data_IF_745316510524
#
_entry.id   IF_745316510524
#
_cell.length_a   1.000
_cell.length_b   1.000
_cell.length_c   1.000
_cell.angle_alpha   90.00
_cell.angle_beta   90.00
_cell.angle_gamma   90.00
#
_symmetry.space_group_name_H-M   'P 1'
#
loop_
_entity.id
_entity.type
_entity.pdbx_description
1 polymer ?
#
# COMPACT_ATOMS: atom_id res chain seq x y z
N UNK A 1 17.68 -9.83 -15.79
CA UNK A 1 17.61 -8.57 -14.29
C UNK A 1 17.73 -7.43 -15.02
N UNK A 2 17.47 -6.53 -14.17
CA UNK A 2 17.18 -5.37 -14.54
C UNK A 2 16.07 -4.87 -15.83
N UNK A 3 14.92 -5.81 -15.45
CA UNK A 3 13.80 -5.04 -16.46
C UNK A 3 12.55 -4.40 -15.81
N UNK A 4 12.36 -3.41 -15.55
CA UNK A 4 11.42 -2.17 -15.23
C UNK A 4 10.42 -3.23 -15.26
N UNK A 5 9.32 -3.29 -13.94
CA UNK A 5 8.19 -4.18 -13.76
C UNK A 5 7.13 -2.99 -13.49
N UNK A 6 7.31 -1.41 -12.62
CA UNK A 6 6.39 -0.53 -12.95
C UNK A 6 7.89 0.92 -12.97
N UNK A 7 7.31 1.70 -13.36
CA UNK A 7 8.30 2.87 -13.29
C UNK A 7 7.28 4.24 -12.71
N UNK A 8 8.19 5.16 -11.88
CA UNK A 8 7.62 5.87 -11.25
C UNK A 8 7.40 6.96 -11.95
N UNK A 9 6.36 7.95 -11.70
CA UNK A 9 5.54 9.10 -12.30
C UNK A 9 5.01 8.56 -13.58
N UNK A 10 4.74 7.51 -14.29
CA UNK A 10 3.94 6.66 -15.14
C UNK A 10 2.49 6.61 -14.21
N UNK A 11 1.05 6.50 -15.11
CA UNK A 11 -0.18 6.39 -14.92
C UNK A 11 -0.19 4.66 -14.60
N UNK A 12 -0.75 4.29 -13.81
CA UNK A 12 -1.22 2.29 -13.59
C UNK A 12 -2.24 2.43 -13.20
N UNK A 13 -2.91 1.17 -13.70
CA UNK A 13 -3.76 0.92 -13.14
C UNK A 13 -3.84 -0.93 -12.73
N UNK A 14 -2.66 -1.14 -12.35
CA UNK A 14 -2.10 -2.94 -12.03
C UNK A 14 -1.93 -3.50 -10.67
N UNK A 15 -2.58 -4.09 -10.18
CA UNK A 15 -1.80 -4.35 -9.18
C UNK A 15 -1.23 -5.92 -9.17
N UNK A 16 0.01 -5.81 -8.62
CA UNK A 16 0.62 -7.40 -8.68
C UNK A 16 1.19 -8.20 -7.38
N UNK A 17 1.20 -9.20 -7.87
CA UNK A 17 1.84 -10.09 -6.76
C UNK A 17 2.74 -11.03 -7.15
N UNK A 18 3.92 -10.97 -6.21
CA UNK A 18 5.52 -11.79 -6.67
C UNK A 18 4.71 -13.10 -6.98
N UNK A 19 5.02 -14.32 -7.78
CA UNK A 19 4.42 -15.79 -7.82
C UNK A 19 5.70 -16.56 -7.49
N UNK A 20 6.80 -15.97 -8.02
CA UNK A 20 8.94 -16.51 -8.03
C UNK A 20 9.43 -15.15 -8.48
N UNK A 21 10.85 -15.22 -6.99
CA UNK A 21 11.61 -14.30 -7.51
C UNK A 21 11.58 -13.00 -6.69
N UNK A 22 12.63 -12.19 -7.10
CA UNK A 22 12.93 -11.16 -6.52
C UNK A 22 13.00 -9.94 -7.07
N UNK A 23 11.93 -8.75 -6.35
CA UNK A 23 12.56 -7.30 -7.29
C UNK A 23 12.93 -6.68 -6.32
N UNK A 24 13.38 -5.08 -6.29
CA UNK A 24 14.28 -4.46 -5.72
C UNK A 24 12.92 -2.68 -5.97
N UNK A 25 12.52 -2.13 -4.82
CA UNK A 25 11.64 -1.18 -4.57
C UNK A 25 12.66 0.31 -4.74
N UNK A 26 12.58 1.39 -5.74
CA UNK A 26 13.30 2.28 -5.64
C UNK A 26 12.42 3.58 -5.87
N UNK A 27 13.44 4.66 -5.29
CA UNK A 27 12.71 6.25 -5.30
C UNK A 27 13.37 7.17 -6.10
N UNK A 28 13.25 7.71 -7.20
CA UNK A 28 13.56 8.83 -7.45
C UNK A 28 13.60 9.71 -6.76
N UNK A 29 14.36 10.57 -6.25
CA UNK A 29 14.35 12.11 -5.86
C UNK A 29 13.85 13.36 -6.59
N UNK A 30 13.02 14.00 -6.66
CA UNK A 30 12.98 14.72 -7.86
C UNK A 30 13.86 16.37 -7.63
N UNK A 31 14.17 16.19 -6.25
CA UNK A 31 15.29 17.89 -6.32
C UNK A 31 16.57 17.21 -6.58
N UNK A 32 17.22 16.18 -6.29
CA UNK A 32 18.30 15.76 -5.69
C UNK A 32 18.79 14.57 -7.22
N UNK A 33 17.56 14.03 -7.71
CA UNK A 33 18.08 13.63 -8.94
C UNK A 33 18.44 11.83 -8.52
N UNK A 34 18.41 11.63 -7.08
CA UNK A 34 19.30 10.47 -6.56
C UNK A 34 18.11 9.61 -6.51
N UNK A 35 18.66 7.93 -6.84
CA UNK A 35 17.62 7.04 -6.39
C UNK A 35 17.82 6.65 -4.84
N UNK A 36 16.82 6.37 -4.71
CA UNK A 36 16.97 5.61 -2.86
C UNK A 36 16.08 4.46 -2.90
N UNK A 37 17.20 3.21 -2.53
CA UNK A 37 16.39 2.24 -2.00
C UNK A 37 15.63 2.12 -1.14
N UNK A 38 14.43 2.19 -1.19
CA UNK A 38 13.27 1.68 -0.36
C UNK A 38 13.29 0.22 0.66
N UNK A 39 12.88 -0.82 -0.49
CA UNK A 39 13.23 -1.95 0.15
C UNK A 39 12.72 -3.20 -1.18
N UNK A 40 13.61 -4.12 -0.55
CA UNK A 40 13.19 -5.54 -1.27
C UNK A 40 12.15 -6.59 -1.12
N UNK A 41 11.56 -6.93 -2.51
CA UNK A 41 10.41 -7.65 -2.20
C UNK A 41 10.70 -8.85 -2.52
N UNK A 42 9.76 -10.07 -1.80
CA UNK A 42 10.05 -11.44 -2.30
C UNK A 42 8.98 -11.98 -2.82
N UNK A 43 9.25 -13.31 -2.90
CA UNK A 43 7.83 -14.54 -3.09
C UNK A 43 7.07 -14.20 -2.29
N UNK A 44 5.44 -13.76 -2.76
CA UNK A 44 4.32 -13.54 -2.38
C UNK A 44 4.50 -12.00 -1.74
N UNK A 45 5.19 -11.21 -1.93
CA UNK A 45 5.27 -9.75 -1.98
C UNK A 45 4.48 -9.25 -2.45
N UNK A 46 3.58 -8.48 -2.22
CA UNK A 46 3.09 -7.50 -3.26
C UNK A 46 3.41 -5.82 -3.68
N UNK A 47 2.71 -5.26 -4.65
CA UNK A 47 3.10 -4.12 -4.78
C UNK A 47 2.08 -3.51 -5.70
N UNK A 48 1.98 -1.57 -5.80
CA UNK A 48 1.20 -1.15 -6.70
C UNK A 48 -0.13 -1.51 -6.15
N UNK A 49 -0.70 -1.41 -5.29
CA UNK A 49 -2.40 -1.73 -4.59
C UNK A 49 -2.78 -0.20 -4.83
N UNK A 50 -1.68 0.92 -4.24
CA UNK A 50 -2.89 2.11 -4.83
C UNK A 50 -3.61 2.65 -5.96
N UNK A 51 -2.88 1.73 -6.93
CA UNK A 51 -3.65 1.73 -8.52
C UNK A 51 -5.15 1.02 -8.23
N UNK A 52 -5.42 0.29 -7.46
CA UNK A 52 -6.53 -0.08 -7.18
C UNK A 52 -7.78 0.99 -6.81
N UNK A 53 -7.01 1.87 -6.17
CA UNK A 53 -7.84 2.81 -5.19
C UNK A 53 -7.99 4.38 -5.66
N UNK A 54 -6.96 4.68 -6.20
CA UNK A 54 -6.72 5.74 -7.11
C UNK A 54 -6.28 5.69 -8.61
N UNK A 55 -6.47 6.56 -8.76
CA UNK A 55 -5.48 6.75 -10.49
C UNK A 55 -4.64 8.35 -10.49
N UNK A 56 -4.16 7.69 -9.33
CA UNK A 56 -2.54 8.74 -9.73
C UNK A 56 -1.13 8.44 -10.12
N UNK A 57 -0.08 9.08 -10.31
CA UNK A 57 1.40 8.61 -10.64
C UNK A 57 1.73 7.38 -10.13
N UNK A 58 2.39 6.47 -10.22
CA UNK A 58 3.33 5.50 -9.35
C UNK A 58 4.29 5.94 -8.87
N UNK A 59 4.06 5.94 -7.71
CA UNK A 59 5.05 6.94 -6.41
C UNK A 59 6.44 6.49 -6.42
N UNK A 60 7.09 5.15 -6.91
CA UNK A 60 8.49 4.44 -6.97
C UNK A 60 8.63 3.55 -8.03
N UNK A 61 9.49 3.54 -8.92
CA UNK A 61 10.16 2.10 -9.74
C UNK A 61 9.97 0.98 -8.82
N UNK A 62 9.64 -0.12 -9.67
CA UNK A 62 9.36 -1.57 -9.34
C UNK A 62 10.34 -2.17 -10.30
N UNK A 63 12.14 -3.15 -10.19
CA UNK A 63 12.70 -3.35 -11.10
C UNK A 63 12.89 -4.92 -10.86
N UNK A 64 12.76 -6.02 -11.63
CA UNK A 64 13.27 -7.32 -11.86
C UNK A 64 15.02 -7.52 -10.85
N UNK A 65 14.95 -7.85 -9.75
CA UNK A 65 16.72 -8.38 -9.38
C UNK A 65 17.00 -9.82 -9.93
N UNK A 66 16.11 -10.41 -9.75
CA UNK A 66 16.20 -12.11 -10.73
C UNK A 66 15.37 -12.12 -11.71
N UNK A 67 14.90 -13.13 -11.88
CA UNK A 67 13.88 -13.84 -13.00
C UNK A 67 12.46 -13.81 -12.17
N UNK A 68 11.77 -12.93 -12.71
CA UNK A 68 10.19 -12.47 -11.82
C UNK A 68 9.26 -13.21 -12.34
N UNK A 69 7.94 -13.71 -12.11
CA UNK A 69 6.95 -14.19 -12.28
C UNK A 69 6.11 -13.51 -11.36
N UNK A 70 4.98 -12.60 -12.03
CA UNK A 70 4.29 -12.05 -11.25
C UNK A 70 2.70 -12.31 -11.71
N UNK A 71 1.25 -12.78 -10.48
CA UNK A 71 0.15 -12.59 -10.52
C UNK A 71 -0.13 -11.14 -11.01
N UNK A 72 -1.09 -10.87 -12.05
CA UNK A 72 -1.46 -9.30 -11.70
C UNK A 72 -2.96 -9.23 -12.36
N UNK A 73 -3.48 -7.84 -11.72
CA UNK A 73 -5.13 -7.32 -12.16
C UNK A 73 -5.06 -6.07 -11.94
N UNK A 74 -5.66 -5.65 -12.70
CA UNK A 74 -5.84 -4.23 -13.45
C UNK A 74 -7.62 -3.96 -12.12
N UNK A 75 -7.56 -2.82 -11.85
CA UNK A 75 -8.46 -1.86 -10.90
C UNK A 75 -9.78 -2.58 -11.91
N UNK A 76 -10.01 -2.41 -12.89
CA UNK A 76 -11.11 -2.84 -13.84
C UNK A 76 -11.89 -4.18 -13.73
N UNK A 77 -10.91 -5.31 -13.39
CA UNK A 77 -10.96 -6.95 -13.78
C UNK A 77 -11.34 -6.70 -11.53
N UNK A 78 -10.61 -6.39 -10.91
CA UNK A 78 -10.90 -6.19 -9.95
C UNK A 78 -12.19 -5.80 -9.42
N UNK A 79 -12.74 -4.73 -10.05
CA UNK A 79 -14.12 -3.82 -9.40
C UNK A 79 -14.99 -4.59 -10.29
N UNK A 80 -14.74 -5.75 -10.93
CA UNK A 80 -16.32 -6.29 -12.20
C UNK A 80 -16.49 -7.58 -11.01
N UNK A 81 -15.22 -8.08 -10.12
CA UNK A 81 -15.35 -9.25 -9.03
C UNK A 81 -15.99 -8.86 -7.96
N UNK A 82 -15.32 -7.85 -7.02
CA UNK A 82 -15.73 -7.41 -6.06
C UNK A 82 -15.76 -6.01 -5.93
N UNK A 83 -16.60 -5.12 -6.70
CA UNK A 83 -16.89 -4.15 -6.96
C UNK A 83 -15.62 -2.92 -6.41
N UNK A 84 -15.80 -1.69 -5.98
CA UNK A 84 -14.49 -0.38 -5.76
C UNK A 84 -13.96 -0.90 -4.55
N UNK A 85 -12.60 -0.95 -4.25
CA UNK A 85 -11.93 -1.88 -2.79
C UNK A 85 -12.16 -0.38 -1.89
N UNK A 86 -12.49 0.83 -2.51
CA UNK A 86 -13.07 1.93 -1.46
C UNK A 86 -14.32 1.35 -0.22
N UNK A 87 -15.06 0.66 -0.90
CA UNK A 87 -16.18 -0.07 -0.05
C UNK A 87 -15.82 -1.02 0.73
N UNK A 88 -14.85 -1.83 -0.05
CA UNK A 88 -14.29 -3.16 1.01
C UNK A 88 -14.09 -2.55 2.34
N UNK A 89 -13.01 -1.69 1.82
CA UNK A 89 -12.30 -0.92 3.20
C UNK A 89 -13.17 0.01 4.34
N UNK A 90 -14.22 0.38 3.74
CA UNK A 90 -15.03 0.91 4.49
C UNK A 90 -16.32 0.31 5.27
N UNK A 91 -17.00 -0.55 4.52
CA UNK A 91 -17.03 -1.94 5.21
C UNK A 91 -16.44 -2.50 6.62
N UNK A 92 -15.21 -2.52 6.44
CA UNK A 92 -14.54 -3.11 7.09
C UNK A 92 -14.12 -2.43 8.68
N UNK A 93 -13.89 -0.97 8.32
CA UNK A 93 -14.07 0.19 9.16
C UNK A 93 -15.10 0.36 9.95
N UNK A 94 -16.13 0.06 9.13
CA UNK A 94 -17.25 0.30 10.08
C UNK A 94 -18.25 -0.85 10.93
N UNK A 95 -17.22 -2.51 10.37
CA UNK A 95 -17.26 -3.29 11.22
C UNK A 95 -16.13 -3.49 12.40
N UNK A 96 -15.08 -2.70 12.57
CA UNK A 96 -14.14 -2.67 13.55
C UNK A 96 -14.88 -1.57 14.47
N UNK A 97 -15.37 -0.43 14.14
CA UNK A 97 -16.14 0.42 14.75
C UNK A 97 -16.83 -0.23 15.85
N UNK A 98 -17.86 -1.07 15.12
CA UNK A 98 -19.42 -1.42 16.01
C UNK A 98 -18.52 -2.78 17.09
N UNK A 99 -17.58 -2.88 16.71
CA UNK A 99 -16.61 -4.15 17.98
C UNK A 99 -16.84 -3.58 19.44
N UNK A 100 -17.61 -4.08 20.57
CA UNK A 100 -17.55 -4.11 21.66
C UNK A 100 -16.35 -3.60 22.55
N UNK A 101 -15.92 -2.56 23.63
CA UNK A 101 -14.79 -2.28 23.50
C UNK A 101 -13.66 -1.70 22.92
N UNK A 102 -13.96 -0.98 21.86
CA UNK A 102 -13.28 -0.35 20.84
C UNK A 102 -13.70 1.13 20.46
N UNK A 103 -13.34 2.23 20.61
CA UNK A 103 -13.96 3.45 20.82
C UNK A 103 -13.74 4.09 19.33
N UNK A 104 -14.70 5.48 19.35
CA UNK A 104 -14.54 5.80 17.90
C UNK A 104 -13.42 6.18 17.43
N UNK A 105 -12.69 6.67 16.36
CA UNK A 105 -11.66 6.93 15.88
C UNK A 105 -11.20 8.41 16.31
N UNK A 106 -12.55 9.31 16.86
CA UNK A 106 -12.39 10.60 17.03
C UNK A 106 -12.50 10.55 18.26
N UNK A 107 -12.88 9.87 19.06
CA UNK A 107 -12.39 9.87 20.79
C UNK A 107 -10.85 9.60 21.19
N UNK A 108 -10.10 9.22 20.12
CA UNK A 108 -8.75 9.05 20.33
C UNK A 108 -8.01 9.96 20.47
N UNK A 109 -6.90 9.96 21.82
CA UNK A 109 -6.06 11.40 22.07
C UNK A 109 -4.80 10.71 21.13
N UNK A 110 -4.16 11.72 20.34
CA UNK A 110 -3.00 11.28 19.48
C UNK A 110 -2.30 11.68 20.64
N UNK A 111 -0.95 10.65 21.06
CA UNK A 111 -0.24 10.88 21.70
C UNK A 111 1.26 11.41 20.55
N UNK A 112 1.40 10.98 19.77
CA UNK A 112 2.73 10.91 18.46
C UNK A 112 2.61 9.86 17.99
N UNK A 113 3.43 10.17 16.58
CA UNK A 113 3.74 9.24 15.68
C UNK A 113 4.82 7.93 16.41
N UNK A 114 4.61 6.76 16.22
CA UNK A 114 5.59 5.66 16.85
C UNK A 114 6.04 5.39 15.54
N UNK A 115 5.81 5.01 14.13
CA UNK A 115 6.39 4.76 13.19
C UNK A 115 5.74 5.49 11.93
N UNK A 116 6.46 5.73 10.79
CA UNK A 116 5.93 6.52 8.92
C UNK A 116 6.57 5.75 8.25
N UNK A 117 5.91 5.12 7.57
CA UNK A 117 6.53 4.33 6.38
C UNK A 117 5.49 4.55 5.27
N UNK A 118 6.04 3.05 3.86
CA UNK A 118 5.65 3.70 2.79
C UNK A 118 3.96 2.86 2.81
N UNK A 119 3.36 1.91 3.71
CA UNK A 119 2.19 1.88 4.15
C UNK A 119 1.60 2.63 4.49
N UNK A 120 1.97 4.04 5.75
CA UNK A 120 1.71 4.98 6.02
C UNK A 120 1.90 5.24 7.31
N UNK A 121 1.23 5.60 8.58
CA UNK A 121 1.45 6.55 9.85
C UNK A 121 1.16 5.74 10.78
N UNK A 122 1.52 4.90 11.35
CA UNK A 122 1.69 4.59 13.01
C UNK A 122 1.35 5.46 14.18
N UNK A 123 0.36 5.50 14.69
CA UNK A 123 0.02 6.81 15.64
C UNK A 123 0.28 5.93 17.16
N UNK A 124 0.66 6.72 18.14
CA UNK A 124 0.24 5.98 19.37
C UNK A 124 -1.06 7.01 20.08
N UNK A 125 -1.80 6.33 20.49
CA UNK A 125 -3.04 7.27 20.92
C UNK A 125 -3.63 6.46 22.34
N UNK A 126 -4.22 7.32 22.78
CA UNK A 126 -5.19 7.03 24.61
C UNK A 126 -5.90 6.86 23.82
N UNK A 127 -6.53 6.24 24.99
CA UNK A 127 -7.79 5.45 24.60
C UNK A 127 -8.88 6.72 26.02
N UNK A 128 -10.03 7.20 25.35
CA UNK A 128 -11.40 7.69 26.54
C UNK A 128 -11.06 7.23 27.76
N UNK A 129 -11.60 7.14 29.35
CA UNK A 129 -11.17 7.06 30.03
C UNK A 129 -12.56 6.18 30.70
N UNK A 130 -13.26 5.97 29.92
CA UNK A 130 -14.01 4.79 29.95
C UNK A 130 -14.72 3.94 28.62
N UNK A 131 -13.28 3.57 28.42
CA UNK A 131 -13.10 2.27 27.27
C UNK A 131 -12.89 1.38 28.54
N UNK A 132 -14.15 0.83 28.80
CA UNK A 132 -13.66 -0.64 29.46
C UNK A 132 -14.36 -1.92 28.88
#
# INVERSE_FOLDING_TARGET
RGRSIIQQGEVGDTFYVIDEGVAVVTRLDPESGTQQHIRRLHEYSYFGERALLLSEPRSANVTADTKVRCLAISQKAFEQVLGPLQHIIDADRKRREQRPGVPPIGDLKLLGVVNEDDLGQMNLVKMPANSA
#
